data_IF_285583557012
#
_entry.id   IF_285583557012
#
_cell.length_a   1.000
_cell.length_b   1.000
_cell.length_c   1.000
_cell.angle_alpha   90.00
_cell.angle_beta   90.00
_cell.angle_gamma   90.00
#
_symmetry.space_group_name_H-M   'P 1'
#
loop_
_entity.id
_entity.type
_entity.pdbx_description
1 polymer ?
#
# COMPACT_ATOMS: atom_id res chain seq x y z
N UNK A 1 -28.36 -14.09 -18.64
CA UNK A 1 -27.01 -13.67 -18.36
C UNK A 1 -26.02 -14.33 -20.00
N UNK A 2 -26.61 -15.32 -20.51
CA UNK A 2 -25.76 -15.12 -22.18
C UNK A 2 -25.53 -14.22 -22.84
N UNK A 3 -26.11 -13.32 -22.80
CA UNK A 3 -25.36 -11.88 -23.55
C UNK A 3 -24.36 -11.82 -23.92
N UNK A 4 -23.62 -11.76 -22.73
CA UNK A 4 -21.96 -11.75 -22.99
C UNK A 4 -21.24 -12.29 -23.50
N UNK A 5 -20.45 -12.22 -24.71
CA UNK A 5 -19.88 -12.87 -25.72
C UNK A 5 -18.95 -13.91 -25.21
N UNK A 6 -18.30 -13.27 -24.25
CA UNK A 6 -16.98 -14.24 -23.34
C UNK A 6 -17.78 -15.53 -22.65
N UNK A 7 -18.34 -15.38 -21.88
CA UNK A 7 -19.42 -15.69 -21.10
C UNK A 7 -20.00 -17.21 -21.77
N UNK A 8 -20.84 -16.55 -22.58
CA UNK A 8 -21.96 -17.27 -23.66
C UNK A 8 -20.66 -18.42 -24.19
N UNK A 9 -19.46 -17.98 -25.03
CA UNK A 9 -18.36 -19.16 -25.40
C UNK A 9 -17.89 -20.09 -24.23
N UNK A 10 -17.81 -19.48 -23.21
CA UNK A 10 -16.96 -20.27 -21.64
C UNK A 10 -18.23 -21.27 -21.53
N UNK A 11 -19.52 -20.74 -21.27
CA UNK A 11 -20.86 -21.71 -21.41
C UNK A 11 -20.87 -23.01 -22.17
N UNK A 12 -21.27 -22.86 -23.51
CA UNK A 12 -20.75 -23.46 -24.66
C UNK A 12 -19.39 -24.78 -24.24
N UNK A 13 -18.42 -23.86 -23.96
CA UNK A 13 -17.42 -24.72 -24.32
C UNK A 13 -17.17 -25.92 -22.63
N UNK A 14 -17.97 -25.19 -21.74
CA UNK A 14 -18.10 -26.19 -20.27
C UNK A 14 -18.92 -26.96 -20.36
N UNK A 15 -20.20 -26.55 -21.26
CA UNK A 15 -21.09 -27.50 -21.23
C UNK A 15 -20.86 -28.58 -22.57
N UNK A 16 -19.86 -28.58 -23.67
CA UNK A 16 -19.76 -29.55 -24.41
C UNK A 16 -18.64 -30.23 -24.26
N UNK A 17 -17.69 -30.20 -22.81
CA UNK A 17 -16.69 -30.24 -22.40
C UNK A 17 -15.00 -30.23 -23.28
N UNK A 18 -15.51 -29.15 -24.81
CA UNK A 18 -14.19 -29.04 -25.60
C UNK A 18 -13.76 -27.65 -25.59
N UNK A 19 -12.55 -27.49 -24.55
CA UNK A 19 -12.13 -26.21 -24.80
C UNK A 19 -11.01 -25.85 -26.00
N UNK A 20 -11.01 -24.70 -26.59
CA UNK A 20 -10.52 -24.29 -28.13
C UNK A 20 -9.00 -23.06 -27.49
N UNK A 21 -8.36 -23.77 -27.33
CA UNK A 21 -7.02 -23.13 -26.89
C UNK A 21 -6.71 -22.10 -27.28
N UNK A 22 -7.13 -21.83 -28.71
CA UNK A 22 -7.15 -20.61 -29.70
C UNK A 22 -7.90 -19.78 -29.47
N UNK A 23 -8.92 -19.64 -28.97
CA UNK A 23 -10.37 -18.63 -28.84
C UNK A 23 -9.17 -17.93 -27.64
N UNK A 24 -9.28 -16.33 -27.87
CA UNK A 24 -8.38 -15.42 -27.08
C UNK A 24 -9.19 -15.20 -26.05
N UNK A 25 -10.66 -15.44 -26.45
CA UNK A 25 -11.72 -15.11 -25.23
C UNK A 25 -11.49 -16.19 -24.09
N UNK A 26 -11.61 -17.09 -24.46
CA UNK A 26 -11.70 -18.11 -23.40
C UNK A 26 -10.38 -18.82 -23.22
N UNK A 27 -9.27 -18.66 -23.47
CA UNK A 27 -7.41 -18.86 -23.23
C UNK A 27 -7.31 -18.72 -21.75
N UNK A 28 -7.61 -17.74 -20.84
CA UNK A 28 -7.26 -17.25 -19.82
C UNK A 28 -8.40 -18.22 -18.85
N UNK A 29 -8.95 -19.06 -19.34
CA UNK A 29 -9.27 -19.98 -18.10
C UNK A 29 -8.73 -21.54 -18.69
N UNK A 30 -7.97 -21.39 -19.30
CA UNK A 30 -7.41 -22.82 -19.50
C UNK A 30 -6.91 -23.68 -18.46
N UNK A 31 -6.49 -23.16 -17.93
CA UNK A 31 -5.48 -23.68 -17.02
C UNK A 31 -6.40 -24.22 -15.68
N UNK A 32 -8.10 -23.59 -15.75
CA UNK A 32 -8.83 -23.97 -14.54
C UNK A 32 -10.34 -24.94 -15.20
N UNK A 33 -10.08 -24.51 -16.64
CA UNK A 33 -10.82 -25.63 -17.10
C UNK A 33 -11.46 -26.53 -16.63
N UNK A 34 -10.62 -27.80 -16.78
CA UNK A 34 -11.23 -29.30 -15.91
C UNK A 34 -11.86 -28.84 -14.27
N UNK A 35 -11.73 -27.59 -14.14
CA UNK A 35 -12.53 -28.00 -12.87
C UNK A 35 -13.90 -26.95 -13.00
N UNK A 36 -14.26 -26.58 -14.18
CA UNK A 36 -15.32 -25.08 -14.31
C UNK A 36 -16.53 -26.78 -14.37
N UNK A 37 -17.68 -26.24 -13.89
CA UNK A 37 -19.06 -27.01 -14.17
C UNK A 37 -20.16 -26.00 -14.12
N UNK A 38 -21.33 -26.57 -14.72
CA UNK A 38 -22.53 -25.47 -14.59
C UNK A 38 -23.52 -26.49 -13.71
N UNK A 39 -24.37 -25.20 -13.12
CA UNK A 39 -24.97 -25.40 -12.11
C UNK A 39 -25.87 -24.65 -11.94
N UNK A 40 -27.43 -25.12 -11.76
CA UNK A 40 -28.55 -23.83 -12.03
C UNK A 40 -28.23 -22.70 -13.57
N UNK A 41 -27.72 -23.03 -14.18
CA UNK A 41 -27.42 -22.31 -15.23
C UNK A 41 -26.34 -21.52 -15.15
N UNK A 42 -25.35 -21.43 -14.06
CA UNK A 42 -24.61 -20.84 -13.87
C UNK A 42 -22.88 -21.53 -13.70
N UNK A 43 -22.22 -21.16 -14.39
CA UNK A 43 -20.90 -21.72 -14.54
C UNK A 43 -20.11 -21.47 -13.05
N UNK A 44 -19.55 -22.51 -11.80
CA UNK A 44 -18.43 -22.45 -10.97
C UNK A 44 -17.01 -22.58 -11.57
N UNK A 45 -16.19 -22.98 -10.52
CA UNK A 45 -14.84 -23.02 -10.02
C UNK A 45 -15.07 -23.58 -8.88
N UNK A 46 -14.82 -24.77 -8.52
CA UNK A 46 -15.37 -25.40 -7.21
C UNK A 46 -16.43 -24.71 -6.72
N UNK A 47 -16.57 -24.27 -5.79
CA UNK A 47 -16.81 -23.68 -4.65
C UNK A 47 -17.57 -21.92 -5.09
N UNK A 48 -17.16 -21.27 -5.82
CA UNK A 48 -16.83 -20.04 -6.49
C UNK A 48 -18.07 -19.65 -7.23
N UNK A 49 -18.67 -18.91 -7.67
CA UNK A 49 -19.00 -18.72 -9.04
C UNK A 49 -18.33 -17.90 -9.86
N UNK A 50 -18.27 -17.91 -11.18
CA UNK A 50 -17.86 -17.35 -12.44
C UNK A 50 -18.38 -16.41 -12.78
N UNK A 51 -17.87 -15.13 -12.49
CA UNK A 51 -18.73 -13.72 -13.09
C UNK A 51 -18.62 -13.30 -14.20
N UNK A 52 -19.74 -13.17 -15.11
CA UNK A 52 -19.20 -12.84 -16.38
C UNK A 52 -19.15 -11.41 -16.66
N UNK A 53 -17.61 -10.98 -17.28
CA UNK A 53 -17.07 -9.78 -17.50
C UNK A 53 -18.00 -8.20 -17.77
N UNK A 54 -19.30 -8.37 -18.11
CA UNK A 54 -19.98 -7.26 -18.08
C UNK A 54 -20.21 -6.57 -16.70
N UNK A 55 -20.64 -7.69 -15.74
CA UNK A 55 -20.76 -7.33 -14.01
C UNK A 55 -19.58 -6.99 -13.08
N UNK A 56 -18.16 -7.18 -13.91
CA UNK A 56 -16.86 -6.68 -13.21
C UNK A 56 -17.37 -5.74 -12.18
N UNK A 57 -17.31 -4.94 -13.23
CA UNK A 57 -17.40 -3.38 -12.91
C UNK A 57 -18.09 -3.13 -11.19
N UNK A 58 -19.37 -3.28 -12.05
CA UNK A 58 -20.51 -3.31 -10.53
C UNK A 58 -20.16 -4.06 -9.26
N UNK A 59 -19.18 -5.26 -9.04
CA UNK A 59 -19.46 -6.04 -8.32
C UNK A 59 -18.02 -5.32 -7.63
N UNK A 60 -17.14 -4.94 -8.23
CA UNK A 60 -15.91 -4.44 -7.59
C UNK A 60 -16.37 -2.98 -6.92
N UNK A 61 -17.46 -1.94 -7.53
CA UNK A 61 -17.97 -1.30 -6.78
C UNK A 61 -18.61 -1.48 -5.71
N UNK A 62 -19.27 -2.57 -5.45
CA UNK A 62 -20.16 -3.41 -4.22
C UNK A 62 -19.11 -3.39 -3.31
N UNK A 63 -18.15 -4.00 -3.70
CA UNK A 63 -16.87 -4.89 -3.07
C UNK A 63 -16.24 -3.66 -1.94
N UNK A 64 -15.96 -3.01 -2.81
CA UNK A 64 -15.09 -1.67 -2.47
C UNK A 64 -15.98 -0.32 -1.56
N UNK A 65 -17.56 -0.27 -1.77
CA UNK A 65 -18.13 0.72 -1.30
C UNK A 65 -17.68 1.06 0.12
N UNK A 66 -17.39 0.38 1.52
CA UNK A 66 -17.09 0.44 2.75
C UNK A 66 -15.48 0.15 2.86
N UNK A 67 -14.85 1.28 1.66
CA UNK A 67 -13.15 0.38 1.77
C UNK A 67 -12.49 0.00 3.05
N UNK A 68 -12.82 -1.73 3.24
CA UNK A 68 -12.44 -2.44 3.90
C UNK A 68 -11.04 -2.40 3.95
N UNK A 69 -10.21 -1.95 2.75
CA UNK A 69 -8.77 -2.87 2.31
C UNK A 69 -8.68 -3.79 1.37
N UNK A 70 -7.78 -3.77 0.67
CA UNK A 70 -7.26 -4.77 -0.79
C UNK A 70 -7.54 -6.48 0.52
N UNK A 71 -7.16 -6.50 1.78
CA UNK A 71 -6.69 -7.74 2.25
C UNK A 71 -7.96 -8.38 2.31
N UNK A 72 -8.94 -7.67 3.17
CA UNK A 72 -10.13 -7.95 3.54
C UNK A 72 -11.40 -8.00 2.32
N UNK A 73 -11.30 -7.30 0.94
CA UNK A 73 -12.07 -7.65 -0.04
C UNK A 73 -11.08 -8.64 -1.15
N UNK A 74 -10.10 -9.29 -0.71
CA UNK A 74 -9.48 -10.21 -0.85
C UNK A 74 -10.02 -11.42 -0.49
N UNK A 75 -10.37 -11.57 0.45
CA UNK A 75 -10.78 -12.73 1.20
C UNK A 75 -12.22 -12.87 0.88
N UNK A 76 -13.32 -11.33 1.50
CA UNK A 76 -14.55 -12.05 0.70
C UNK A 76 -14.57 -12.79 -0.91
N UNK A 77 -14.08 -12.16 -1.67
CA UNK A 77 -14.01 -12.60 -2.84
C UNK A 77 -13.44 -14.16 -3.11
N UNK A 78 -12.38 -14.41 -2.46
CA UNK A 78 -11.75 -15.76 -2.76
C UNK A 78 -13.06 -16.95 -2.47
N UNK A 79 -13.65 -16.61 -1.63
CA UNK A 79 -14.85 -17.51 -1.16
C UNK A 79 -16.23 -17.64 -2.04
N UNK A 80 -15.98 -16.57 -2.90
CA UNK A 80 -17.72 -16.50 -3.36
C UNK A 80 -17.72 -16.46 -5.13
N UNK A 81 -16.34 -15.97 -5.10
CA UNK A 81 -16.37 -15.64 -6.83
C UNK A 81 -15.63 -15.76 -7.39
N UNK A 82 -14.98 -15.84 -8.70
CA UNK A 82 -13.97 -16.01 -9.73
C UNK A 82 -14.17 -15.20 -11.04
N UNK A 83 -12.97 -14.74 -11.56
CA UNK A 83 -12.80 -14.57 -12.83
C UNK A 83 -10.78 -14.18 -13.40
N UNK A 84 -10.81 -14.45 -14.01
CA UNK A 84 -8.81 -14.55 -14.14
C UNK A 84 -8.87 -13.04 -14.19
N UNK A 85 -7.98 -12.88 -13.09
CA UNK A 85 -7.24 -11.87 -12.76
C UNK A 85 -8.14 -10.80 -11.67
N UNK A 86 -9.29 -11.24 -10.96
CA UNK A 86 -9.39 -10.98 -9.89
C UNK A 86 -9.16 -9.83 -8.75
N UNK A 87 -7.81 -10.78 -8.68
CA UNK A 87 -7.33 -9.79 -7.72
C UNK A 87 -6.83 -8.55 -8.13
N UNK A 88 -6.08 -8.44 -9.26
CA UNK A 88 -5.45 -7.44 -9.88
C UNK A 88 -6.44 -6.31 -9.84
N UNK A 89 -7.76 -6.55 -10.25
CA UNK A 89 -9.40 -5.43 -10.34
C UNK A 89 -9.54 -5.17 -8.92
N UNK A 90 -9.04 -6.02 -8.27
CA UNK A 90 -9.21 -6.09 -6.55
C UNK A 90 -8.20 -4.43 -6.22
N UNK A 91 -6.97 -4.81 -6.63
CA UNK A 91 -6.18 -3.39 -6.24
C UNK A 91 -6.13 -2.62 -7.14
N UNK A 92 -6.17 -2.85 -8.31
CA UNK A 92 -6.54 -1.65 -9.37
C UNK A 92 -7.89 -0.91 -9.01
N UNK A 93 -8.56 -1.11 -7.86
CA UNK A 93 -9.87 -0.61 -8.01
C UNK A 93 -9.52 0.55 -6.41
N UNK A 94 -8.56 0.00 -5.61
CA UNK A 94 -8.42 0.71 -4.43
C UNK A 94 -7.51 1.45 -4.34
N UNK A 95 -6.00 1.19 -5.55
CA UNK A 95 -5.37 2.02 -6.11
C UNK A 95 -5.90 3.24 -6.55
N UNK A 96 -6.60 3.15 -7.47
CA UNK A 96 -7.08 4.55 -8.01
C UNK A 96 -8.19 5.03 -7.06
N UNK A 97 -8.76 4.65 -5.85
CA UNK A 97 -9.74 5.33 -4.53
C UNK A 97 -8.48 6.34 -4.20
N UNK A 98 -9.14 7.61 -4.24
CA UNK A 98 -8.39 8.34 -3.59
C UNK A 98 -8.57 8.55 -2.02
N UNK A 99 -9.80 7.92 -1.11
CA UNK A 99 -9.81 7.46 -0.18
C UNK A 99 -9.23 6.59 0.49
N UNK A 100 -8.96 5.33 -0.24
CA UNK A 100 -7.73 4.32 -0.03
C UNK A 100 -6.83 4.46 0.12
N UNK A 101 -6.25 5.63 -0.89
CA UNK A 101 -5.02 6.42 -1.19
C UNK A 101 -4.31 6.87 0.39
N UNK A 102 -5.63 7.65 0.81
CA UNK A 102 -4.95 8.99 1.52
C UNK A 102 -4.94 8.36 3.23
N UNK A 103 -5.82 7.11 3.19
CA UNK A 103 -5.80 6.27 4.53
C UNK A 103 -5.50 4.91 4.39
N UNK A 104 -3.98 4.76 3.62
CA UNK A 104 -3.02 3.79 3.72
C UNK A 104 -2.22 3.89 4.70
N UNK A 105 -2.02 2.83 5.28
CA UNK A 105 -1.09 2.52 6.37
C UNK A 105 0.27 3.00 6.14
N UNK A 106 1.14 3.85 6.34
CA UNK A 106 2.51 4.19 5.78
C UNK A 106 3.26 2.40 5.67
N UNK A 107 4.26 2.40 4.99
CA UNK A 107 5.17 1.42 5.36
C UNK A 107 5.54 1.88 7.18
N UNK A 108 6.46 0.36 7.29
CA UNK A 108 7.18 1.02 8.60
C UNK A 108 8.26 2.04 8.38
N UNK A 109 8.49 2.31 9.28
CA UNK A 109 9.82 3.68 9.54
C UNK A 109 11.15 2.44 8.97
N UNK A 110 11.77 3.58 8.25
CA UNK A 110 13.14 2.84 8.26
C UNK A 110 13.84 2.27 9.13
N UNK A 111 14.98 1.37 9.29
CA UNK A 111 15.62 1.15 10.54
C UNK A 111 16.02 2.01 11.15
N UNK A 112 16.54 2.41 12.67
CA UNK A 112 17.30 3.52 12.60
C UNK A 112 18.23 3.62 12.53
N UNK A 113 19.03 4.94 11.63
CA UNK A 113 20.15 4.62 11.56
C UNK A 113 21.16 5.36 12.82
N UNK A 114 21.85 4.48 13.61
CA UNK A 114 22.37 4.86 14.61
C UNK A 114 24.09 5.99 14.25
N UNK A 115 24.10 6.86 14.74
CA UNK A 115 25.20 7.98 14.82
C UNK A 115 26.12 6.96 14.88
N UNK A 116 27.40 7.44 14.43
CA UNK A 116 28.84 6.52 15.17
C UNK A 116 29.22 7.07 16.41
N UNK A 117 29.82 6.16 17.19
CA UNK A 117 30.60 6.50 18.86
C UNK A 117 31.49 7.54 18.17
N UNK A 118 31.42 8.82 18.92
CA UNK A 118 32.44 9.67 19.36
C UNK A 118 33.47 9.05 20.15
N UNK A 119 34.63 8.77 19.97
CA UNK A 119 35.88 8.35 20.37
C UNK A 119 36.75 9.29 21.29
N UNK A 120 36.81 10.53 21.11
CA UNK A 120 37.06 11.83 21.35
C UNK A 120 36.49 12.71 21.78
N UNK A 121 37.01 13.41 22.73
CA UNK A 121 36.14 15.15 23.38
C UNK A 121 36.58 15.56 21.94
N UNK A 122 35.00 16.26 21.55
CA UNK A 122 34.92 17.54 20.86
C UNK A 122 34.82 16.63 19.48
N UNK A 123 34.99 15.29 19.17
CA UNK A 123 34.98 14.24 17.47
C UNK A 123 33.66 14.91 16.98
N UNK A 124 32.57 14.83 18.30
CA UNK A 124 30.80 15.23 17.50
C UNK A 124 30.53 16.01 18.69
N UNK A 125 29.18 17.54 17.97
CA UNK A 125 28.88 17.74 19.01
C UNK A 125 28.09 18.12 18.43
N UNK A 126 26.60 18.11 19.54
CA UNK A 126 25.07 18.23 19.15
C UNK A 126 24.99 19.57 19.31
N UNK A 127 24.25 20.25 18.49
CA UNK A 127 23.77 21.90 19.01
C UNK A 127 22.43 22.14 18.48
N UNK A 128 21.85 22.92 19.35
CA UNK A 128 20.44 22.87 19.11
C UNK A 128 20.15 24.02 20.20
N UNK A 129 18.82 24.79 19.81
CA UNK A 129 18.43 25.76 20.58
C UNK A 129 17.06 25.13 20.88
N UNK A 130 17.12 26.00 22.41
CA UNK A 130 16.06 26.01 23.47
C UNK A 130 15.39 27.34 23.44
N UNK A 131 14.16 27.40 23.82
CA UNK A 131 13.79 28.56 24.07
C UNK A 131 13.20 28.29 26.07
N UNK A 132 13.93 29.52 26.44
CA UNK A 132 13.33 29.80 28.15
C UNK A 132 12.61 31.37 28.34
N UNK A 133 11.58 31.39 28.72
CA UNK A 133 11.32 32.75 29.05
C UNK A 133 11.12 33.75 27.90
N UNK A 134 10.92 33.59 26.61
CA UNK A 134 10.90 34.60 25.78
C UNK A 134 12.33 34.64 25.44
N UNK A 135 13.54 34.02 25.54
CA UNK A 135 14.72 34.40 25.37
C UNK A 135 15.42 32.79 24.35
N UNK A 136 15.99 33.11 23.87
CA UNK A 136 16.74 31.67 23.00
C UNK A 136 18.05 31.35 23.54
N UNK A 137 18.29 29.61 24.02
CA UNK A 137 19.47 29.79 24.49
C UNK A 137 20.13 28.52 23.24
N UNK A 138 21.26 29.06 23.15
CA UNK A 138 22.47 27.51 21.96
C UNK A 138 23.09 27.29 23.10
N UNK A 139 22.21 25.59 22.95
CA UNK A 139 23.14 24.75 23.61
C UNK A 139 23.65 23.73 22.89
N UNK A 140 25.01 23.32 22.89
CA UNK A 140 25.92 22.65 22.74
C UNK A 140 26.65 21.40 23.54
N UNK A 141 26.44 20.45 23.08
CA UNK A 141 26.66 18.55 23.82
C UNK A 141 27.87 18.20 23.39
N UNK A 142 28.59 17.94 23.52
CA UNK A 142 29.94 17.38 23.04
C UNK A 142 29.51 15.60 23.54
N UNK A 143 29.63 14.88 22.23
CA UNK A 143 28.91 13.35 21.89
C UNK A 143 29.42 12.65 22.77
N UNK A 144 31.08 12.61 23.24
CA UNK A 144 31.61 11.95 23.98
C UNK A 144 31.69 12.11 25.69
N UNK A 145 32.14 13.41 25.79
CA UNK A 145 32.45 13.75 27.93
C UNK A 145 31.14 14.20 28.18
N UNK A 146 29.69 14.30 27.31
CA UNK A 146 28.51 15.08 27.72
C UNK A 146 28.73 15.87 28.45
N UNK A 147 29.94 17.04 27.95
CA UNK A 147 29.75 17.91 28.92
C UNK A 147 28.78 19.19 27.53
N UNK A 148 28.42 20.13 28.74
CA UNK A 148 27.58 20.93 28.10
C UNK A 148 27.80 22.65 28.03
N UNK A 149 27.49 23.11 27.12
CA UNK A 149 27.96 24.61 26.95
C UNK A 149 26.55 25.56 26.38
N UNK A 150 26.13 25.98 27.50
CA UNK A 150 24.87 27.05 27.33
C UNK A 150 25.27 28.66 27.16
N UNK A 151 24.75 29.03 25.75
CA UNK A 151 24.54 30.72 25.58
C UNK A 151 23.33 31.09 25.45
N UNK A 152 22.90 32.15 26.75
CA UNK A 152 22.33 32.69 26.59
C UNK A 152 22.34 33.83 25.00
N UNK A 153 21.11 33.35 23.92
CA UNK A 153 20.71 34.48 22.71
C UNK A 153 19.65 35.19 23.53
N UNK A 154 19.67 36.44 23.06
CA UNK A 154 18.18 37.56 23.13
C UNK A 154 16.89 36.61 22.16
N UNK A 155 16.67 37.50 21.48
CA UNK A 155 15.21 36.86 20.66
C UNK A 155 16.18 36.78 19.15
N UNK A 156 17.44 36.42 18.90
CA UNK A 156 17.77 36.44 17.79
C UNK A 156 18.81 35.18 17.90
N UNK A 157 18.39 34.00 16.95
CA UNK A 157 18.89 32.82 16.66
C UNK A 157 19.86 32.46 15.24
N UNK A 158 20.00 33.65 14.26
CA UNK A 158 20.46 33.84 13.27
C UNK A 158 21.69 33.26 13.36
N UNK A 159 22.27 32.86 11.88
CA UNK A 159 23.68 31.75 12.24
C UNK A 159 24.57 32.74 12.24
N UNK A 160 24.72 33.76 11.39
CA UNK A 160 26.19 34.84 12.08
C UNK A 160 26.02 34.89 13.90
N UNK A 161 25.29 35.32 14.49
CA UNK A 161 24.94 35.36 15.91
C UNK A 161 25.37 34.23 16.47
N UNK A 162 25.29 33.02 15.93
CA UNK A 162 25.38 31.11 16.75
C UNK A 162 27.00 30.96 15.97
N UNK A 163 27.36 31.63 15.17
CA UNK A 163 28.84 31.45 14.91
C UNK A 163 29.75 32.16 15.77
N UNK A 164 29.52 33.85 16.22
CA UNK A 164 29.99 34.17 16.35
C UNK A 164 30.55 34.12 18.18
N UNK A 165 29.42 33.06 18.60
CA UNK A 165 29.18 32.57 19.98
C UNK A 165 30.55 31.19 20.27
N UNK A 166 29.93 30.76 18.82
CA UNK A 166 31.16 29.19 18.60
C UNK A 166 32.61 29.11 17.99
N UNK A 167 32.89 30.54 17.80
CA UNK A 167 34.28 30.61 17.28
C UNK A 167 34.82 32.25 17.95
N UNK A 168 34.16 32.54 18.12
CA UNK A 168 34.78 33.94 19.22
C UNK A 168 35.21 33.73 20.27
#
# INVERSE_FOLDING_TARGET
TQTCKVYGKLYKAVKSGIFDKKDKDISKFHGVFDSLYIENDVIHLGSRIVIPPKFHDRLLAELHASHIGVVSMKKVVRDIFWWPGITKSIVDIAAKCDGCRRYKKKPPPNSLSVWPFARRPMERVHVDFFEYKGKHVLLMVDAFSKKIWTQLMNTDTTTSKSLAILYG
#
